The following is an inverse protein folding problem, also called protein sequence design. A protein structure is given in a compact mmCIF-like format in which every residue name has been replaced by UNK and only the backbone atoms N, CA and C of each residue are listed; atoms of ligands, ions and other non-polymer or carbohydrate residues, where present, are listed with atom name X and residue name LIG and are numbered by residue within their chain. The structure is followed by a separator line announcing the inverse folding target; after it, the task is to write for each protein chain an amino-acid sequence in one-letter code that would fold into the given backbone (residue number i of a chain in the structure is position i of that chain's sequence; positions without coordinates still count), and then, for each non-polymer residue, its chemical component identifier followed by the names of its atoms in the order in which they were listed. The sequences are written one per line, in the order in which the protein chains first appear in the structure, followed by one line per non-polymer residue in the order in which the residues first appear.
data_IF_556840742588
#
_entry.id   IF_556840742588
#
_cell.length_a   1.000
_cell.length_b   1.000
_cell.length_c   1.000
_cell.angle_alpha   90.00
_cell.angle_beta   90.00
_cell.angle_gamma   90.00
#
_symmetry.space_group_name_H-M   'P 1'
#
loop_
_entity.id
_entity.type
_entity.pdbx_description
1 polymer ?
#
# COMPACT_ATOMS: atom_id res chain seq x y z
N UNK A 1 -8.57 -12.67 24.64
CA UNK A 1 -9.34 -12.70 23.55
C UNK A 1 -9.66 -13.99 23.05
N UNK A 2 -9.51 -15.30 24.17
CA UNK A 2 -10.01 -15.79 23.98
C UNK A 2 -11.30 -16.44 24.49
N UNK A 3 -12.43 -16.11 24.62
CA UNK A 3 -13.31 -16.13 25.57
C UNK A 3 -14.64 -16.12 24.00
N UNK A 4 -14.90 -15.14 23.44
CA UNK A 4 -15.66 -14.95 21.79
C UNK A 4 -15.17 -16.06 21.16
N UNK A 5 -14.37 -16.59 20.87
CA UNK A 5 -13.98 -17.74 19.88
C UNK A 5 -14.63 -19.05 20.02
N UNK A 6 -15.05 -19.31 21.53
CA UNK A 6 -15.26 -20.47 21.94
C UNK A 6 -17.43 -20.22 22.23
N UNK A 7 -17.88 -19.25 22.23
CA UNK A 7 -18.85 -18.95 22.21
C UNK A 7 -19.56 -19.41 20.69
N UNK A 8 -18.92 -18.71 19.72
CA UNK A 8 -19.44 -19.14 18.25
C UNK A 8 -19.69 -20.70 17.95
N UNK A 9 -17.94 -20.99 18.29
CA UNK A 9 -18.38 -22.67 18.20
C UNK A 9 -19.44 -23.60 18.97
N UNK A 10 -19.90 -23.35 19.85
CA UNK A 10 -20.82 -23.54 21.16
C UNK A 10 -22.43 -23.65 20.13
N UNK A 11 -22.41 -22.32 19.48
CA UNK A 11 -23.59 -22.34 19.00
C UNK A 11 -23.63 -23.09 17.30
N UNK A 12 -22.95 -22.84 16.82
CA UNK A 12 -22.63 -24.46 15.53
C UNK A 12 -22.98 -25.53 15.96
N UNK A 13 -22.78 -25.87 16.90
CA UNK A 13 -22.83 -27.66 17.47
C UNK A 13 -24.57 -27.21 18.11
N UNK A 14 -24.56 -26.41 18.46
CA UNK A 14 -26.50 -26.32 19.02
C UNK A 14 -27.45 -26.81 17.76
N UNK A 15 -27.10 -25.82 16.85
CA UNK A 15 -27.99 -26.27 15.70
C UNK A 15 -27.90 -27.31 15.06
N UNK A 16 -26.73 -28.07 15.15
CA UNK A 16 -27.08 -29.35 13.96
C UNK A 16 -27.41 -30.41 15.22
N UNK A 17 -28.01 -30.66 16.41
CA UNK A 17 -28.12 -31.36 17.31
C UNK A 17 -29.92 -31.34 17.08
N UNK A 18 -30.56 -29.38 16.61
CA UNK A 18 -32.30 -29.58 16.79
C UNK A 18 -33.06 -30.02 15.32
N UNK A 19 -32.08 -30.54 14.44
CA UNK A 19 -32.69 -30.84 12.78
C UNK A 19 -32.24 -32.36 12.98
N UNK A 20 -32.21 -33.25 13.85
CA UNK A 20 -32.20 -34.58 13.70
C UNK A 20 -33.30 -35.69 14.88
N UNK A 21 -33.89 -34.75 15.36
CA UNK A 21 -34.82 -35.47 16.55
C UNK A 21 -35.94 -34.87 16.25
N UNK A 22 -36.57 -35.56 15.03
CA UNK A 22 -38.06 -35.58 15.64
C UNK A 22 -38.75 -37.07 14.86
N UNK A 23 -37.91 -38.01 15.21
CA UNK A 23 -38.77 -39.65 14.63
C UNK A 23 -38.64 -40.58 15.78
N UNK A 24 -38.66 -40.45 16.92
CA UNK A 24 -38.75 -41.57 17.95
C UNK A 24 -39.74 -41.70 18.65
N UNK A 25 -39.94 -42.88 18.74
CA UNK A 25 -41.40 -43.42 19.97
C UNK A 25 -42.88 -42.92 20.13
N UNK A 26 -43.23 -43.23 19.58
CA UNK A 26 -44.82 -43.90 20.20
C UNK A 26 -45.32 -45.23 19.50
N UNK A 27 -44.60 -46.26 20.40
CA UNK A 27 -45.38 -47.78 20.25
C UNK A 27 -47.23 -47.59 21.06
N UNK A 28 -47.91 -47.30 20.39
CA UNK A 28 -49.00 -47.88 20.89
C UNK A 28 -50.10 -48.10 19.45
N UNK A 29 -50.21 -50.21 19.31
CA UNK A 29 -51.37 -50.47 18.28
C UNK A 29 -52.60 -49.61 17.98
N UNK A 30 -52.75 -48.39 16.60
CA UNK A 30 -53.76 -48.37 15.80
C UNK A 30 -53.32 -48.63 14.34
N UNK A 31 -54.18 -49.57 13.69
CA UNK A 31 -53.92 -49.83 12.06
C UNK A 31 -54.56 -47.89 12.26
N UNK A 32 -53.77 -47.44 11.47
CA UNK A 32 -53.75 -46.12 10.81
C UNK A 32 -53.07 -46.24 9.28
N UNK A 33 -53.31 -46.31 8.31
CA UNK A 33 -52.55 -46.06 7.09
C UNK A 33 -51.77 -44.62 7.08
N UNK A 34 -50.67 -44.64 7.49
CA UNK A 34 -50.25 -43.40 7.57
C UNK A 34 -49.13 -43.24 6.02
N UNK A 35 -50.67 -42.73 5.20
CA UNK A 35 -49.52 -42.45 3.82
C UNK A 35 -48.63 -40.87 4.86
N UNK A 36 -47.16 -41.59 4.59
CA UNK A 36 -46.20 -40.71 4.61
C UNK A 36 -46.30 -39.54 2.98
N UNK A 37 -46.04 -38.51 3.48
CA UNK A 37 -46.70 -37.59 2.22
C UNK A 37 -45.29 -38.18 1.14
N UNK A 38 -45.23 -38.30 0.24
CA UNK A 38 -43.74 -39.08 -1.15
C UNK A 38 -43.20 -37.76 -0.41
N UNK A 39 -41.69 -38.50 -0.23
CA UNK A 39 -40.93 -38.11 0.43
C UNK A 39 -40.20 -36.51 -1.13
N UNK A 40 -40.75 -35.08 -0.93
CA UNK A 40 -40.21 -34.27 -1.61
C UNK A 40 -38.41 -34.16 -1.76
N UNK A 41 -38.18 -35.40 -2.31
CA UNK A 41 -36.84 -35.54 -2.53
C UNK A 41 -37.08 -35.59 -4.43
N UNK A 42 -38.08 -34.27 -4.51
CA UNK A 42 -38.45 -33.75 -5.68
C UNK A 42 -36.64 -33.55 -6.56
N UNK A 43 -35.71 -34.19 -6.80
CA UNK A 43 -34.34 -34.05 -7.42
C UNK A 43 -34.70 -32.97 -8.18
N UNK A 44 -33.77 -31.92 -7.67
CA UNK A 44 -33.48 -30.59 -8.44
C UNK A 44 -33.11 -30.85 -9.68
N UNK A 45 -34.01 -30.75 -10.17
CA UNK A 45 -33.80 -30.53 -12.13
C UNK A 45 -32.84 -29.95 -12.48
N UNK A 46 -31.72 -30.81 -13.32
CA UNK A 46 -30.70 -30.97 -13.66
C UNK A 46 -30.46 -29.28 -14.42
N UNK A 47 -31.54 -28.50 -14.84
CA UNK A 47 -31.68 -27.49 -15.28
C UNK A 47 -31.24 -26.34 -14.16
N UNK A 48 -32.33 -26.23 -13.08
CA UNK A 48 -32.24 -25.18 -12.10
C UNK A 48 -30.64 -25.30 -11.40
N UNK A 49 -30.10 -27.08 -11.37
CA UNK A 49 -28.37 -26.75 -10.85
C UNK A 49 -28.02 -25.88 -11.68
N UNK A 50 -27.98 -26.33 -12.98
CA UNK A 50 -27.37 -25.21 -14.11
C UNK A 50 -27.47 -23.67 -13.58
N UNK A 51 -28.57 -23.50 -13.94
CA UNK A 51 -29.09 -22.11 -13.18
C UNK A 51 -28.24 -21.49 -12.61
N UNK A 52 -28.78 -21.99 -11.27
CA UNK A 52 -27.84 -21.55 -10.08
C UNK A 52 -26.00 -21.52 -9.67
N UNK A 53 -25.69 -22.61 -10.59
CA UNK A 53 -24.24 -22.61 -11.20
C UNK A 53 -24.12 -21.53 -12.14
N UNK A 54 -24.60 -20.86 -13.00
CA UNK A 54 -24.81 -20.01 -13.74
C UNK A 54 -24.69 -18.33 -13.12
N UNK A 55 -25.45 -18.33 -12.09
CA UNK A 55 -25.87 -17.05 -11.53
C UNK A 55 -24.35 -17.14 -10.50
N UNK A 56 -24.32 -18.17 -9.92
CA UNK A 56 -23.11 -17.80 -8.89
C UNK A 56 -21.60 -17.67 -9.86
N UNK A 57 -21.89 -18.42 -10.61
CA UNK A 57 -20.68 -18.20 -11.83
C UNK A 57 -19.86 -16.83 -11.90
N UNK A 58 -21.43 -15.88 -12.75
CA UNK A 58 -21.14 -14.67 -12.71
C UNK A 58 -20.81 -13.65 -11.70
N UNK A 59 -21.52 -14.31 -10.49
CA UNK A 59 -21.59 -13.30 -9.24
C UNK A 59 -20.32 -13.10 -8.81
N UNK A 60 -19.39 -14.49 -8.91
CA UNK A 60 -18.31 -14.65 -8.57
C UNK A 60 -16.91 -13.67 -9.30
N UNK A 61 -17.53 -13.63 -10.52
CA UNK A 61 -16.29 -13.21 -11.25
C UNK A 61 -16.68 -11.47 -11.20
N UNK A 62 -17.18 -10.76 -11.18
CA UNK A 62 -17.96 -9.40 -10.69
C UNK A 62 -17.42 -9.28 -9.24
N UNK A 63 -17.57 -10.16 -8.04
CA UNK A 63 -16.92 -9.83 -7.04
C UNK A 63 -15.86 -10.06 -7.03
N UNK A 64 -14.77 -11.18 -7.84
CA UNK A 64 -13.78 -10.95 -7.67
C UNK A 64 -12.95 -9.66 -8.08
N UNK A 65 -13.16 -8.97 -8.90
CA UNK A 65 -13.24 -7.83 -10.09
C UNK A 65 -13.02 -6.61 -9.30
N UNK A 66 -14.25 -6.69 -8.68
CA UNK A 66 -14.64 -5.76 -7.57
C UNK A 66 -13.77 -5.52 -6.59
N UNK A 67 -13.10 -6.37 -5.54
CA UNK A 67 -12.25 -6.82 -4.40
C UNK A 67 -10.62 -6.82 -4.77
N UNK A 68 -10.21 -6.95 -6.14
CA UNK A 68 -9.43 -6.59 -6.96
C UNK A 68 -8.91 -5.03 -6.94
N UNK A 69 -9.47 -4.57 -7.38
CA UNK A 69 -9.97 -2.93 -7.26
C UNK A 69 -10.15 -2.24 -6.22
N UNK A 70 -10.85 -2.40 -4.73
CA UNK A 70 -10.69 -2.05 -3.67
C UNK A 70 -9.56 -2.41 -2.85
N UNK A 71 -8.97 -3.52 -3.05
CA UNK A 71 -7.59 -4.11 -2.59
C UNK A 71 -6.31 -3.09 -2.67
N UNK A 72 -6.56 -2.86 -4.40
CA UNK A 72 -5.37 -2.05 -4.91
C UNK A 72 -5.61 -0.51 -4.36
N UNK A 73 -6.67 -0.26 -4.14
CA UNK A 73 -7.25 1.31 -3.48
C UNK A 73 -6.92 1.54 -1.98
N UNK A 74 -7.30 0.28 -1.12
CA UNK A 74 -6.95 0.17 0.09
C UNK A 74 -4.93 0.40 0.12
N UNK A 75 -4.23 -0.51 -0.38
CA UNK A 75 -2.89 -0.37 -0.49
C UNK A 75 -2.09 0.90 -0.86
N UNK A 76 -2.88 1.76 -1.88
CA UNK A 76 -2.44 3.25 -2.50
C UNK A 76 -2.95 4.28 -0.90
N UNK A 77 -4.18 4.28 -0.62
CA UNK A 77 -4.28 5.05 0.81
C UNK A 77 -3.44 4.32 2.01
N UNK A 78 -2.65 3.57 2.39
CA UNK A 78 -1.84 2.71 3.03
C UNK A 78 -0.40 3.29 2.99
N UNK A 79 -0.39 3.21 1.72
CA UNK A 79 1.49 3.78 1.12
C UNK A 79 1.39 5.23 1.84
N UNK A 80 0.68 5.74 1.40
CA UNK A 80 0.22 7.56 1.83
C UNK A 80 0.78 7.52 3.16
N UNK A 81 -0.55 6.97 4.08
CA UNK A 81 -0.14 6.88 5.29
C UNK A 81 1.55 6.27 5.90
N UNK A 82 1.93 5.64 5.30
CA UNK A 82 3.50 4.94 5.33
C UNK A 82 4.52 6.04 5.36
N UNK A 83 4.45 6.33 3.68
CA UNK A 83 4.81 8.03 3.44
C UNK A 83 4.77 9.01 4.50
N UNK A 84 3.38 9.40 4.76
CA UNK A 84 3.57 10.80 5.38
C UNK A 84 4.12 10.28 7.04
N UNK A 85 3.96 8.90 7.32
CA UNK A 85 4.86 8.81 9.02
C UNK A 85 6.07 9.00 9.06
N UNK A 86 6.70 8.47 7.49
CA UNK A 86 8.26 8.37 7.76
C UNK A 86 8.17 10.02 7.27
N UNK A 87 7.80 10.68 6.74
CA UNK A 87 8.64 12.20 6.34
C UNK A 87 8.38 12.67 7.40
N UNK A 88 7.10 12.48 8.11
CA UNK A 88 6.89 13.53 9.63
C UNK A 88 8.10 13.21 10.45
N UNK A 89 8.32 11.75 10.50
CA UNK A 89 9.99 11.07 11.59
C UNK A 89 11.13 12.23 10.67
N UNK A 90 11.25 12.01 9.58
CA UNK A 90 12.49 12.87 9.15
C UNK A 90 12.42 14.31 9.45
N UNK A 91 11.50 14.69 9.32
CA UNK A 91 10.95 16.64 9.51
C UNK A 91 11.54 16.37 11.15
N UNK A 92 11.22 15.40 11.66
CA UNK A 92 11.33 16.02 13.30
C UNK A 92 12.82 15.96 13.67
N UNK A 93 13.58 15.11 13.07
CA UNK A 93 15.17 14.88 12.93
C UNK A 93 16.09 15.96 12.05
N UNK A 94 15.29 16.54 10.91
CA UNK A 94 15.94 17.11 10.09
C UNK A 94 17.00 18.47 11.02
N UNK A 95 16.45 19.31 11.92
CA UNK A 95 17.53 20.23 12.70
C UNK A 95 18.52 19.22 13.71
N UNK A 96 17.99 17.89 14.00
CA UNK A 96 19.39 17.19 14.83
C UNK A 96 20.54 16.50 14.02
N UNK A 97 20.14 16.03 12.91
CA UNK A 97 20.89 15.60 11.77
C UNK A 97 21.80 17.06 11.03
N UNK A 98 21.42 17.75 11.21
CA UNK A 98 22.40 19.15 10.87
C UNK A 98 24.01 19.25 11.24
N UNK A 99 24.28 18.07 12.04
CA UNK A 99 25.54 17.91 13.16
C UNK A 99 26.54 16.80 11.85
N UNK A 100 25.71 16.20 11.17
CA UNK A 100 26.66 14.87 10.70
C UNK A 100 27.39 15.87 10.25
N UNK A 101 28.90 15.46 9.85
CA UNK A 101 29.58 15.93 8.89
C UNK A 101 29.86 14.99 7.75
N UNK A 102 29.59 13.54 7.81
CA UNK A 102 29.84 12.71 7.18
C UNK A 102 28.60 12.05 6.26
N UNK A 103 28.55 11.74 4.94
CA UNK A 103 27.46 11.22 4.40
C UNK A 103 27.63 9.73 5.22
N UNK A 104 26.32 9.14 5.21
CA UNK A 104 25.85 7.92 5.76
C UNK A 104 24.41 7.55 5.77
N UNK A 105 24.25 5.87 5.52
CA UNK A 105 22.90 5.63 5.47
C UNK A 105 22.55 5.46 7.34
N UNK A 106 21.39 6.45 7.80
CA UNK A 106 20.60 6.72 8.23
C UNK A 106 19.21 5.53 9.05
N UNK A 107 19.28 5.42 7.58
CA UNK A 107 18.01 4.20 8.25
C UNK A 107 18.22 3.29 9.47
N UNK A 108 19.28 2.83 9.71
CA UNK A 108 19.34 2.08 11.61
C UNK A 108 18.79 2.65 12.25
N UNK A 109 19.40 3.78 12.30
CA UNK A 109 19.27 4.92 13.33
C UNK A 109 17.72 4.92 13.43
N UNK A 110 17.04 5.36 12.54
CA UNK A 110 15.63 5.57 12.61
C UNK A 110 15.04 4.24 12.73
N UNK A 111 15.21 3.34 12.55
CA UNK A 111 14.67 1.87 12.99
C UNK A 111 14.97 1.86 14.73
N UNK A 112 15.99 1.82 15.42
CA UNK A 112 16.24 1.75 16.24
C UNK A 112 15.56 2.58 17.07
N UNK A 113 15.09 4.15 16.54
CA UNK A 113 14.66 4.60 17.61
C UNK A 113 13.23 4.73 17.46
N UNK A 114 12.43 3.67 16.50
CA UNK A 114 11.39 3.55 16.17
C UNK A 114 10.56 4.41 15.59
N UNK A 115 11.37 5.19 14.66
CA UNK A 115 10.63 6.11 14.22
C UNK A 115 10.01 5.71 12.44
N UNK A 116 10.38 4.42 12.30
CA UNK A 116 10.05 3.32 10.86
C UNK A 116 8.99 2.57 11.13
N UNK A 117 7.75 2.61 11.01
CA UNK A 117 6.48 1.79 11.47
C UNK A 117 7.12 0.25 11.17
N UNK A 118 6.93 -0.42 11.99
CA UNK A 118 7.25 -2.25 12.13
C UNK A 118 7.20 -3.20 10.71
N UNK A 119 5.27 -2.74 10.06
CA UNK A 119 5.53 -3.29 9.13
C UNK A 119 6.08 -3.16 7.69
N UNK A 120 6.76 -2.00 7.86
CA UNK A 120 7.74 -1.43 6.60
C UNK A 120 9.57 -2.49 6.96
N UNK A 121 9.63 -2.65 8.09
CA UNK A 121 10.99 -3.62 8.40
C UNK A 121 11.02 -5.30 8.18
N UNK A 122 11.72 -5.49 7.27
CA UNK A 122 12.08 -6.73 6.72
C UNK A 122 12.83 -7.60 7.84
N UNK A 123 12.95 -9.10 7.98
CA UNK A 123 13.66 -9.33 9.26
C UNK A 123 14.88 -9.65 8.13
N UNK A 124 16.38 -9.35 9.40
CA UNK A 124 17.31 -8.86 8.75
C UNK A 124 17.58 -7.93 7.47
N UNK A 125 17.17 -6.91 8.04
CA UNK A 125 17.18 -5.75 6.83
C UNK A 125 17.45 -4.47 7.21
N UNK A 126 18.58 -3.99 7.75
CA UNK A 126 18.09 -2.61 8.18
C UNK A 126 19.06 -1.67 7.58
N UNK A 127 19.46 -1.61 6.62
CA UNK A 127 19.51 -0.25 5.81
C UNK A 127 18.95 0.19 4.49
N UNK A 128 17.50 -0.80 4.85
CA UNK A 128 16.34 -0.13 4.01
C UNK A 128 14.93 -1.04 4.89
N UNK A 129 13.70 -0.03 4.55
CA UNK A 129 12.08 -0.27 4.82
C UNK A 129 11.74 0.12 2.90
N UNK A 130 10.51 -0.67 3.35
CA UNK A 130 9.90 -1.16 2.27
C UNK A 130 8.15 -0.62 2.69
N UNK A 131 7.49 0.16 1.48
CA UNK A 131 6.39 0.27 1.90
C UNK A 131 5.24 -1.20 1.23
N UNK A 132 3.74 -1.44 1.40
CA UNK A 132 3.16 -2.09 0.98
C UNK A 132 2.99 -2.41 -0.35
N UNK A 133 3.54 -1.77 -0.96
CA UNK A 133 4.01 -2.28 -3.08
C UNK A 133 5.49 -2.97 -2.59
N UNK A 134 6.08 -3.23 -1.68
CA UNK A 134 7.37 -3.40 -1.92
C UNK A 134 8.06 -2.69 -2.26
N UNK A 135 8.19 -1.36 -2.40
CA UNK A 135 9.25 -0.35 -2.97
C UNK A 135 10.08 -0.23 -1.82
N UNK A 136 11.49 -0.04 -2.02
CA UNK A 136 12.51 0.14 -1.21
C UNK A 136 13.16 1.33 -0.84
N UNK A 137 13.01 1.90 0.31
CA UNK A 137 13.00 3.24 1.06
C UNK A 137 14.09 3.31 1.65
N UNK A 138 14.76 4.12 1.94
CA UNK A 138 16.23 4.74 2.76
C UNK A 138 16.42 6.09 3.21
N UNK A 139 17.06 6.33 4.24
CA UNK A 139 17.05 7.67 4.84
C UNK A 139 18.57 7.36 4.83
N UNK A 140 19.23 9.09 4.47
CA UNK A 140 20.82 9.05 3.96
C UNK A 140 21.19 10.55 4.69
N UNK A 141 21.91 10.85 5.11
CA UNK A 141 22.66 12.10 5.23
C UNK A 141 23.52 12.50 4.21
N UNK A 142 23.42 13.21 3.40
CA UNK A 142 24.57 13.42 1.99
C UNK A 142 24.87 14.76 2.31
N UNK A 143 26.17 14.30 2.16
CA UNK A 143 27.35 16.02 2.25
C UNK A 143 28.22 15.94 0.66
N UNK A 144 28.36 17.35 0.27
CA UNK A 144 28.53 17.77 -0.93
C UNK A 144 29.18 18.63 -0.78
N UNK A 145 30.76 18.68 -1.72
CA UNK A 145 30.87 20.27 -1.83
C UNK A 145 30.74 20.82 -3.19
N UNK A 146 29.98 22.15 -3.19
CA UNK A 146 30.39 22.97 -4.25
C UNK A 146 30.54 24.61 -4.21
N UNK A 147 30.90 25.19 -5.26
CA UNK A 147 31.48 26.42 -4.94
C UNK A 147 32.03 26.60 -3.61
N UNK A 148 32.97 25.85 -3.23
CA UNK A 148 33.71 25.59 -1.96
C UNK A 148 32.82 26.08 -0.59
N UNK A 149 31.77 25.35 -0.98
CA UNK A 149 30.76 25.60 0.20
C UNK A 149 30.35 24.22 0.49
N UNK A 150 30.37 23.82 1.58
CA UNK A 150 30.14 22.50 1.94
C UNK A 150 28.77 22.52 2.92
N UNK A 151 27.77 21.42 1.94
CA UNK A 151 26.00 21.11 1.82
C UNK A 151 26.16 19.90 2.85
N UNK A 152 25.38 19.83 3.41
CA UNK A 152 24.54 18.23 3.76
C UNK A 152 23.31 18.89 3.59
N UNK A 153 22.55 17.48 3.42
CA UNK A 153 21.02 16.81 3.56
C UNK A 153 20.38 15.79 3.71
N UNK A 154 19.53 15.94 4.89
CA UNK A 154 18.92 14.71 4.81
C UNK A 154 17.61 14.11 3.75
N UNK A 155 17.75 13.27 3.63
CA UNK A 155 17.04 12.96 2.04
C UNK A 155 16.68 11.17 2.73
N UNK A 156 15.28 11.41 1.82
CA UNK A 156 14.48 10.17 1.86
C UNK A 156 14.60 9.53 0.33
N UNK A 157 14.60 8.03 0.00
CA UNK A 157 15.12 7.46 -1.34
C UNK A 157 13.63 7.03 -1.30
N UNK A 158 12.96 6.99 -2.59
CA UNK A 158 11.94 5.49 -2.77
C UNK A 158 12.29 5.32 -3.96
N UNK A 159 13.07 3.85 -4.19
CA UNK A 159 12.88 3.30 -5.27
C UNK A 159 11.76 2.70 -5.57
N UNK A 160 11.07 3.09 -7.02
CA UNK A 160 10.03 2.92 -7.45
C UNK A 160 10.66 1.74 -8.73
N UNK A 161 10.19 0.54 -8.67
CA UNK A 161 10.39 -0.34 -9.45
C UNK A 161 10.11 0.06 -10.93
N UNK A 162 10.47 -0.26 -11.80
CA UNK A 162 10.22 -0.16 -13.27
C UNK A 162 9.04 -0.31 -13.62
N UNK A 163 8.28 1.34 -13.80
CA UNK A 163 7.02 1.47 -14.16
C UNK A 163 7.03 0.84 -15.71
N UNK A 164 6.70 -0.25 -15.84
CA UNK A 164 6.30 -0.70 -16.84
C UNK A 164 4.89 -0.80 -17.23
N UNK A 165 4.77 0.29 -18.63
CA UNK A 165 3.33 0.73 -18.98
C UNK A 165 1.80 0.11 -17.94
N UNK A 166 1.68 -0.09 -16.62
CA UNK A 166 0.64 -0.46 -16.14
C UNK A 166 0.00 0.86 -15.64
N UNK A 167 -1.30 1.16 -15.52
CA UNK A 167 -1.72 1.71 -15.16
C UNK A 167 -1.72 1.73 -13.67
N UNK A 168 -1.57 0.68 -12.88
CA UNK A 168 -1.02 0.56 -11.57
C UNK A 168 -0.04 1.04 -10.98
N UNK A 169 1.29 1.06 -11.67
CA UNK A 169 2.77 1.76 -11.84
C UNK A 169 2.28 3.12 -11.26
N UNK A 170 1.88 3.99 -12.28
CA UNK A 170 1.42 5.42 -12.84
C UNK A 170 0.62 5.75 -11.78
N UNK A 171 -0.29 5.04 -10.87
CA UNK A 171 -1.00 5.33 -9.63
C UNK A 171 -0.05 5.11 -8.70
N UNK A 172 0.87 4.32 -8.61
CA UNK A 172 1.53 4.50 -6.93
C UNK A 172 2.67 5.54 -6.99
N UNK A 173 3.39 5.86 -8.31
CA UNK A 173 4.28 7.10 -8.34
C UNK A 173 3.35 8.56 -8.56
N UNK A 174 2.02 8.34 -8.69
CA UNK A 174 1.48 9.63 -8.83
C UNK A 174 0.94 9.78 -7.10
N UNK A 175 0.82 8.53 -6.33
CA UNK A 175 0.84 8.45 -4.76
C UNK A 175 2.01 9.24 -4.43
N UNK A 176 3.23 8.60 -4.29
CA UNK A 176 4.28 9.41 -3.77
C UNK A 176 4.36 10.88 -3.88
N UNK A 177 4.01 11.32 -5.42
CA UNK A 177 4.11 12.76 -5.26
C UNK A 177 3.10 13.75 -4.86
N UNK A 178 1.98 13.09 -4.81
CA UNK A 178 1.04 14.18 -4.07
C UNK A 178 1.15 13.67 -2.62
N UNK A 179 1.71 12.63 -1.83
CA UNK A 179 2.58 13.02 -0.48
C UNK A 179 3.61 14.14 -0.33
N UNK A 180 4.17 14.13 -1.43
CA UNK A 180 5.57 15.15 -1.51
C UNK A 180 4.81 16.56 -1.63
N UNK A 181 3.74 16.44 -2.14
CA UNK A 181 2.78 17.76 -2.55
C UNK A 181 2.10 18.18 -1.31
N UNK A 182 1.42 17.13 -0.47
CA UNK A 182 1.35 17.67 0.68
C UNK A 182 1.80 18.26 1.84
N UNK A 183 3.19 17.96 1.60
CA UNK A 183 4.37 18.12 2.47
C UNK A 183 5.49 19.17 2.26
N UNK A 184 4.86 20.18 1.29
CA UNK A 184 5.43 20.86 -0.14
C UNK A 184 6.26 21.84 1.49
N UNK A 185 5.72 22.43 2.72
CA UNK A 185 6.39 23.00 3.29
C UNK A 185 7.55 22.83 4.27
N UNK A 186 7.75 21.43 4.28
CA UNK A 186 8.84 21.05 4.68
C UNK A 186 9.77 20.51 3.91
N UNK A 187 9.52 19.78 3.14
CA UNK A 187 10.49 19.31 1.67
C UNK A 187 10.92 20.46 1.10
N UNK A 188 12.56 20.56 1.21
CA UNK A 188 13.22 21.75 0.02
C UNK A 188 12.96 21.41 -1.57
N UNK A 189 13.11 19.79 -1.72
CA UNK A 189 12.58 19.53 -3.32
C UNK A 189 12.73 17.90 -3.39
N UNK A 190 11.76 17.72 -4.50
CA UNK A 190 12.10 16.43 -4.55
C UNK A 190 12.45 16.23 -6.57
N UNK A 191 12.90 15.21 -6.56
CA UNK A 191 13.55 15.06 -7.78
C UNK A 191 13.93 13.42 -8.49
N UNK A 192 13.72 13.42 -9.60
CA UNK A 192 14.44 12.23 -9.86
C UNK A 192 15.53 11.36 -10.02
N UNK A 193 16.14 10.53 -9.37
CA UNK A 193 17.92 10.19 -10.00
C UNK A 193 17.68 9.12 -10.56
N UNK A 194 17.65 9.15 -12.13
CA UNK A 194 18.02 7.40 -12.95
C UNK A 194 19.59 7.03 -12.93
N UNK A 195 19.69 5.87 -12.92
CA UNK A 195 20.84 5.16 -12.47
C UNK A 195 22.24 5.14 -13.53
N UNK A 196 21.80 6.10 -14.72
CA UNK A 196 22.99 6.31 -15.86
C UNK A 196 23.27 7.94 -15.92
N UNK A 197 24.58 7.91 -15.50
CA UNK A 197 25.02 9.43 -15.21
C UNK A 197 25.07 10.14 -16.64
N UNK A 198 24.55 10.08 -17.72
CA UNK A 198 24.36 10.58 -18.43
C UNK A 198 23.18 11.74 -18.80
N UNK A 199 22.06 11.23 -18.21
CA UNK A 199 20.85 12.20 -18.33
C UNK A 199 20.79 13.21 -17.68
N UNK A 200 20.07 14.22 -17.79
CA UNK A 200 20.09 15.29 -17.06
C UNK A 200 19.20 15.14 -15.92
N UNK A 201 19.45 14.98 -14.98
CA UNK A 201 18.33 14.73 -13.40
C UNK A 201 18.09 15.91 -12.78
N UNK A 202 17.82 16.75 -13.88
CA UNK A 202 17.34 17.98 -13.41
C UNK A 202 16.32 18.02 -14.05
N UNK A 203 15.94 17.13 -15.13
CA UNK A 203 14.38 16.90 -15.86
C UNK A 203 13.31 17.16 -14.78
N UNK A 204 13.43 16.63 -13.55
CA UNK A 204 12.29 16.99 -12.80
C UNK A 204 12.54 16.88 -11.78
N UNK A 205 12.78 18.21 -11.45
CA UNK A 205 13.29 18.69 -10.00
C UNK A 205 12.13 19.75 -9.78
N UNK A 206 11.22 19.46 -8.74
CA UNK A 206 10.49 19.80 -8.41
C UNK A 206 10.69 20.64 -6.54
N UNK A 207 10.59 21.87 -6.36
CA UNK A 207 10.85 22.84 -5.45
C UNK A 207 10.04 23.04 -4.25
N UNK A 208 10.43 22.54 -3.18
CA UNK A 208 9.55 23.07 -1.95
C UNK A 208 8.66 24.85 -1.57
N UNK A 209 8.35 24.67 -0.73
CA UNK A 209 7.58 26.43 -0.96
C UNK A 209 8.99 27.21 -0.56
N UNK A 210 9.52 26.71 0.17
CA UNK A 210 10.81 27.78 0.98
C UNK A 210 11.79 27.77 -0.25
N UNK A 211 11.94 27.07 -1.27
CA UNK A 211 12.89 27.40 -2.70
C UNK A 211 12.32 27.96 -3.58
N UNK A 212 10.94 27.78 -3.24
CA UNK A 212 9.64 27.92 -4.91
C UNK A 212 10.39 29.51 -5.35
N UNK A 213 10.37 29.39 -6.82
CA UNK A 213 10.44 30.48 -7.42
C UNK A 213 9.46 30.82 -8.52
N UNK A 214 9.42 31.35 -9.47
CA UNK A 214 8.86 31.96 -10.65
C UNK A 214 9.56 31.18 -11.95
N UNK A 215 10.15 30.92 -12.11
CA UNK A 215 11.45 29.95 -12.59
C UNK A 215 11.16 28.82 -12.93
N UNK A 216 11.03 27.82 -11.42
CA UNK A 216 10.72 26.59 -11.47
C UNK A 216 9.30 25.65 -10.91
N UNK A 217 9.08 24.80 -11.14
CA UNK A 217 7.83 24.00 -10.77
C UNK A 217 8.01 23.69 -9.19
N UNK A 218 6.85 24.29 -8.65
CA UNK A 218 7.20 24.13 -7.06
C UNK A 218 5.83 23.21 -7.16
N UNK A 219 6.30 22.35 -5.95
CA UNK A 219 5.61 21.42 -5.15
C UNK A 219 4.28 21.33 -5.20
N UNK A 220 4.01 22.58 -4.25
CA UNK A 220 2.76 22.91 -3.95
C UNK A 220 1.60 23.10 -5.60
N UNK A 221 2.36 23.71 -6.30
CA UNK A 221 1.80 24.08 -7.95
C UNK A 221 1.75 22.91 -8.78
N UNK A 222 2.14 21.89 -8.46
CA UNK A 222 1.90 19.82 -9.18
C UNK A 222 0.70 20.29 -9.70
N UNK A 223 0.69 19.92 -10.85
CA UNK A 223 -0.53 19.96 -11.69
C UNK A 223 -0.75 18.16 -11.91
N UNK A 224 -2.12 17.70 -12.28
CA UNK A 224 -2.00 16.27 -12.46
C UNK A 224 -1.39 15.91 -13.63
N UNK A 225 -0.80 17.16 -14.87
CA UNK A 225 -0.59 16.39 -15.88
C UNK A 225 0.97 16.82 -15.46
N UNK A 226 1.94 17.91 -14.80
CA UNK A 226 3.24 17.51 -14.23
C UNK A 226 3.38 15.96 -13.33
N UNK A 227 2.18 15.50 -12.56
CA UNK A 227 2.66 14.51 -12.11
C UNK A 227 2.84 13.15 -13.05
N UNK A 228 2.17 13.29 -13.87
CA UNK A 228 2.02 12.18 -15.06
C UNK A 228 2.90 12.25 -16.35
N UNK A 229 3.64 13.52 -16.24
CA UNK A 229 4.59 13.49 -17.15
C UNK A 229 5.91 13.06 -16.55
N UNK A 230 6.08 13.51 -15.01
CA UNK A 230 7.32 12.89 -13.97
C UNK A 230 7.03 11.60 -13.89
N UNK A 231 6.41 10.71 -13.82
CA UNK A 231 5.71 9.55 -13.77
C UNK A 231 6.24 8.77 -15.33
N UNK A 232 5.85 9.33 -16.09
CA UNK A 232 5.35 8.51 -17.63
C UNK A 232 6.61 8.78 -18.30
N UNK A 233 7.39 10.07 -18.34
CA UNK A 233 8.48 10.47 -19.14
C UNK A 233 10.19 9.94 -18.61
N UNK A 234 10.38 9.82 -17.57
CA UNK A 234 11.35 9.87 -17.04
C UNK A 234 11.24 8.67 -16.11
N UNK A 235 10.36 7.93 -15.50
CA UNK A 235 10.45 6.77 -14.65
C UNK A 235 9.75 5.37 -15.77
N UNK A 236 9.53 5.62 -16.94
CA UNK A 236 8.99 4.74 -18.01
C UNK A 236 9.72 3.56 -18.02
N UNK A 237 10.74 3.64 -18.15
CA UNK A 237 12.05 2.64 -18.72
C UNK A 237 13.33 2.11 -17.99
N UNK A 238 13.37 2.68 -16.79
CA UNK A 238 13.93 2.00 -15.65
C UNK A 238 13.76 2.48 -13.55
N UNK A 239 14.25 1.69 -13.64
CA UNK A 239 14.43 1.96 -11.92
C UNK A 239 14.37 3.28 -11.14
N UNK A 240 13.62 3.68 -10.86
CA UNK A 240 13.63 5.38 -10.76
C UNK A 240 13.60 5.52 -9.69
N UNK A 241 14.37 6.36 -8.94
CA UNK A 241 14.87 6.34 -7.36
C UNK A 241 13.83 8.51 -7.32
N UNK A 242 13.29 8.07 -6.63
CA UNK A 242 12.39 9.61 -6.38
C UNK A 242 13.49 10.17 -4.90
N UNK A 243 13.87 11.29 -5.08
CA UNK A 243 14.72 11.65 -3.68
C UNK A 243 14.25 12.96 -3.42
N UNK A 244 13.58 12.87 -2.12
CA UNK A 244 13.30 13.55 -1.15
C UNK A 244 14.04 14.82 -0.14
N UNK A 245 14.85 15.82 -0.34
CA UNK A 245 15.28 16.40 0.01
C UNK A 245 14.73 17.79 1.44
N UNK A 246 15.33 17.52 2.72
CA UNK A 246 14.56 18.28 3.64
C UNK A 246 15.86 18.80 4.01
N UNK A 247 15.41 20.08 4.82
CA UNK A 247 16.64 20.98 5.54
C UNK A 247 15.60 22.17 6.35
#
# INVERSE_FOLDING_TARGET
MNNKINQSLRMVRQMRSNFFSRCTNSYIRKKVTSRCPPDASAGRSMVEMLGVLAIIGVLSVGAIAGYSKAMFKYKLNKQAEQLNQVVNSVIKYVRVMDSYKSAQNLTPLFVKLGEIPQEMIKPNIQNYFYDIFNNKMYIYNEVGSSNNKNWHALVMYVNLPLLSNSNNSLEICRNVLTVAKENSANINSVYTTSGSGTDDWRKFYFEGDKRCTDTRVCLRNMTLDSIYEACTKHLGNRDATLKFEFK
#
